data_IF_376346412657
#
_entry.id   IF_376346412657
#
_cell.length_a   1.000
_cell.length_b   1.000
_cell.length_c   1.000
_cell.angle_alpha   90.00
_cell.angle_beta   90.00
_cell.angle_gamma   90.00
#
_symmetry.space_group_name_H-M   'P 1'
#
loop_
_entity.id
_entity.type
_entity.pdbx_description
1 polymer ?
#
# COMPACT_ATOMS: atom_id res chain seq x y z
N UNK A 1 17.40 17.19 -2.94
CA UNK A 1 15.87 17.34 -3.17
C UNK A 1 16.07 16.04 -2.68
N UNK A 2 15.80 15.46 -1.60
CA UNK A 2 16.15 14.05 -0.87
C UNK A 2 14.21 13.66 -0.30
N UNK A 3 14.32 14.96 0.37
CA UNK A 3 12.80 14.93 1.07
C UNK A 3 11.41 14.46 0.46
N UNK A 4 11.34 15.07 -0.76
CA UNK A 4 10.07 14.86 -2.15
C UNK A 4 10.42 13.86 -2.81
N UNK A 5 11.38 13.58 -2.89
CA UNK A 5 11.85 11.50 -3.40
C UNK A 5 12.06 10.70 -2.54
N UNK A 6 12.44 10.77 -1.23
CA UNK A 6 12.75 9.64 -0.28
C UNK A 6 12.00 9.64 0.73
N UNK A 7 11.06 8.21 1.17
CA UNK A 7 10.32 8.14 1.93
C UNK A 7 10.63 6.57 2.81
N UNK A 8 10.33 6.09 3.79
CA UNK A 8 10.47 4.97 4.41
C UNK A 8 9.09 3.97 4.54
N UNK A 9 9.12 2.74 4.67
CA UNK A 9 8.39 2.00 5.26
C UNK A 9 8.15 1.71 6.50
N UNK A 10 7.03 2.39 6.94
CA UNK A 10 7.30 1.77 8.46
C UNK A 10 5.95 1.02 8.99
N UNK A 11 6.04 0.51 10.16
CA UNK A 11 5.15 -0.35 11.18
C UNK A 11 4.94 0.43 12.45
N UNK A 12 4.19 1.60 12.50
CA UNK A 12 4.28 2.47 13.63
C UNK A 12 3.21 2.04 14.38
N UNK A 13 2.40 0.96 14.16
CA UNK A 13 1.20 0.15 14.90
C UNK A 13 1.98 -1.24 15.54
N UNK A 14 3.33 -1.43 15.10
CA UNK A 14 3.99 -2.15 16.11
C UNK A 14 4.17 -1.64 17.27
N UNK A 15 4.58 -0.39 17.82
CA UNK A 15 5.15 -0.16 18.58
C UNK A 15 4.25 1.29 19.52
N UNK A 16 4.54 1.72 20.45
CA UNK A 16 4.04 2.60 21.48
C UNK A 16 3.91 3.79 20.65
N UNK A 17 3.44 5.03 21.02
CA UNK A 17 3.27 6.21 20.29
C UNK A 17 4.65 6.85 20.80
N UNK A 18 4.97 6.48 21.80
CA UNK A 18 6.61 7.18 22.19
C UNK A 18 7.48 7.02 21.27
N UNK A 19 8.12 5.34 21.09
CA UNK A 19 8.48 4.37 20.30
C UNK A 19 8.53 5.19 19.10
N UNK A 20 7.18 4.89 17.93
CA UNK A 20 6.93 5.37 16.68
C UNK A 20 7.15 6.59 16.70
N UNK A 21 6.84 7.86 17.64
CA UNK A 21 7.24 8.92 17.60
C UNK A 21 8.45 9.60 17.63
N UNK A 22 9.29 8.86 18.48
CA UNK A 22 11.18 8.43 18.05
C UNK A 22 11.27 8.47 17.06
N UNK A 23 10.82 7.30 16.17
CA UNK A 23 11.25 7.09 14.86
C UNK A 23 11.54 7.86 14.10
N UNK A 24 9.89 8.59 13.82
CA UNK A 24 9.41 9.69 12.88
C UNK A 24 10.69 10.71 13.75
N UNK A 25 10.74 11.27 14.46
CA UNK A 25 12.03 12.20 14.69
C UNK A 25 13.65 12.19 14.40
N UNK A 26 13.63 10.62 14.23
CA UNK A 26 14.84 10.57 13.66
C UNK A 26 14.94 10.62 12.31
N UNK A 27 13.57 9.70 11.44
CA UNK A 27 13.46 10.07 10.22
C UNK A 27 13.64 11.99 9.48
N UNK A 28 12.93 12.78 10.57
CA UNK A 28 12.76 14.19 9.72
C UNK A 28 14.45 14.57 10.56
N UNK A 29 15.33 14.37 11.19
CA UNK A 29 17.05 14.60 11.54
C UNK A 29 17.61 13.94 9.99
N UNK A 30 16.99 12.83 9.36
CA UNK A 30 17.32 12.56 7.94
C UNK A 30 17.16 13.88 6.68
N UNK A 31 16.44 14.70 6.79
CA UNK A 31 15.70 16.07 6.74
C UNK A 31 14.65 14.55 5.15
N UNK A 32 14.25 13.83 5.91
CA UNK A 32 13.08 12.87 5.15
C UNK A 32 11.68 13.27 5.67
N UNK A 33 10.67 13.30 4.99
CA UNK A 33 9.22 13.86 5.36
C UNK A 33 8.20 12.41 5.35
N UNK A 34 8.46 11.30 4.17
CA UNK A 34 7.20 10.76 3.54
C UNK A 34 7.36 9.17 4.19
N UNK A 35 6.41 8.59 4.76
CA UNK A 35 6.27 7.59 5.41
C UNK A 35 5.31 6.69 4.78
N UNK A 36 6.04 4.90 4.50
CA UNK A 36 4.55 4.45 3.86
C UNK A 36 3.89 3.58 4.96
N UNK A 37 2.58 3.30 5.17
CA UNK A 37 2.07 2.52 6.49
C UNK A 37 1.39 1.07 5.96
N UNK A 38 0.96 0.25 6.43
CA UNK A 38 -0.05 -0.54 5.97
C UNK A 38 -0.81 -1.00 7.64
N UNK A 39 -1.94 -0.45 6.81
CA UNK A 39 -3.19 -1.01 7.81
C UNK A 39 -3.40 -2.53 6.96
N UNK A 40 -3.56 -3.72 7.72
CA UNK A 40 -4.43 -4.92 7.89
C UNK A 40 -6.24 -4.71 7.91
N UNK A 41 -6.70 -5.08 7.09
CA UNK A 41 -8.04 -4.82 7.60
C UNK A 41 -8.60 -5.58 8.40
N UNK A 42 -7.94 -7.19 8.41
CA UNK A 42 -8.38 -8.25 9.57
C UNK A 42 -7.92 -7.84 10.88
N UNK A 43 -6.47 -7.33 11.33
CA UNK A 43 -6.30 -6.67 12.32
C UNK A 43 -6.86 -5.28 13.04
N UNK A 44 -7.17 -4.67 12.16
CA UNK A 44 -7.84 -3.25 12.31
C UNK A 44 -9.66 -3.55 12.16
N UNK A 45 -9.69 -4.73 12.51
CA UNK A 45 -11.32 -5.07 12.53
C UNK A 45 -11.32 -5.90 14.01
N UNK A 46 -12.96 -5.63 14.67
CA UNK A 46 -13.14 -5.94 15.86
C UNK A 46 -13.77 -7.32 16.21
N UNK A 47 -13.98 -8.16 16.86
CA UNK A 47 -14.57 -9.47 16.44
C UNK A 47 -16.48 -8.80 15.81
N UNK A 48 -17.08 -7.87 16.51
CA UNK A 48 -18.07 -7.46 16.12
C UNK A 48 -18.15 -6.68 14.51
N UNK A 49 -16.88 -6.73 13.97
CA UNK A 49 -17.05 -6.18 12.62
C UNK A 49 -16.75 -4.62 12.54
N UNK A 50 -16.45 -4.35 13.78
CA UNK A 50 -16.51 -2.86 13.47
C UNK A 50 -15.33 -2.49 13.31
N UNK A 51 -14.46 -1.24 12.85
CA UNK A 51 -13.22 -1.39 12.75
C UNK A 51 -12.66 -0.29 13.94
N UNK A 52 -10.99 -0.56 13.98
CA UNK A 52 -10.53 -0.14 15.43
C UNK A 52 -9.93 0.90 15.04
N UNK A 53 -10.16 2.59 15.24
CA UNK A 53 -10.29 3.86 14.57
C UNK A 53 -9.10 4.46 16.06
N UNK A 54 -8.92 3.94 17.31
CA UNK A 54 -8.27 4.30 18.19
C UNK A 54 -6.50 4.49 17.97
N UNK A 55 -6.22 3.91 17.74
CA UNK A 55 -4.62 3.43 17.48
C UNK A 55 -4.25 4.29 16.19
N UNK A 56 -5.27 4.34 15.18
CA UNK A 56 -4.86 4.96 13.83
C UNK A 56 -5.32 6.74 14.25
N UNK A 57 -5.99 7.00 15.53
CA UNK A 57 -6.32 8.36 15.40
C UNK A 57 -5.19 8.89 15.89
N UNK A 58 -4.33 8.43 16.92
CA UNK A 58 -3.58 8.77 17.57
C UNK A 58 -2.20 9.06 16.54
N UNK A 59 -2.26 7.95 16.03
CA UNK A 59 -0.98 7.90 14.36
C UNK A 59 -1.07 8.87 13.68
N UNK A 60 -2.25 9.18 13.01
CA UNK A 60 -2.48 9.72 12.13
C UNK A 60 -2.27 11.59 12.61
N UNK A 61 -2.80 12.29 13.90
CA UNK A 61 -2.39 13.20 14.85
C UNK A 61 -0.66 13.29 15.22
N UNK A 62 -0.33 11.93 14.92
CA UNK A 62 1.21 12.28 15.29
C UNK A 62 1.78 12.54 13.70
N UNK A 63 1.32 12.42 13.02
CA UNK A 63 1.93 12.45 11.70
C UNK A 63 1.94 13.79 11.39
N UNK A 64 0.56 14.32 11.46
CA UNK A 64 0.21 16.15 11.27
C UNK A 64 0.95 16.65 12.31
N UNK A 65 1.29 16.47 13.32
CA UNK A 65 1.64 17.11 14.23
C UNK A 65 3.19 17.32 13.91
N UNK A 66 4.67 16.18 13.63
CA UNK A 66 5.43 16.23 13.03
C UNK A 66 5.77 16.97 11.33
N UNK A 67 4.52 17.16 10.84
CA UNK A 67 4.65 17.72 9.27
C UNK A 67 4.85 16.86 8.30
N UNK A 68 4.58 15.55 8.74
CA UNK A 68 5.21 14.19 7.74
C UNK A 68 3.69 13.78 6.95
N UNK A 69 4.29 13.33 5.53
CA UNK A 69 3.41 13.17 4.42
C UNK A 69 3.09 11.48 4.67
N UNK A 70 2.48 10.68 4.32
CA UNK A 70 2.00 9.62 4.44
C UNK A 70 1.57 9.12 3.50
N UNK A 71 1.40 7.69 2.62
CA UNK A 71 0.89 6.79 1.92
C UNK A 71 0.65 5.98 2.99
N UNK A 72 -0.50 5.34 2.95
CA UNK A 72 -1.56 4.55 3.55
C UNK A 72 -2.00 3.35 2.66
N UNK A 73 -1.99 1.98 2.66
CA UNK A 73 -2.32 0.83 2.13
C UNK A 73 -3.59 0.44 3.61
N UNK A 74 -4.31 -0.16 2.39
CA UNK A 74 -4.97 -1.07 3.22
C UNK A 74 -5.12 -2.21 2.61
N UNK A 75 -4.92 -3.80 2.78
CA UNK A 75 -4.60 -4.68 2.63
C UNK A 75 -4.90 -5.99 3.65
N UNK A 76 -5.62 -6.98 2.97
CA UNK A 76 -6.16 -8.13 3.40
C UNK A 76 -7.68 -7.84 3.50
N UNK A 77 -8.14 -9.11 3.61
CA UNK A 77 -9.97 -9.30 3.62
C UNK A 77 -9.99 -9.22 5.38
N UNK A 78 -11.22 -8.88 5.88
CA UNK A 78 -11.39 -9.23 7.11
C UNK A 78 -12.29 -10.05 6.87
N UNK A 79 -12.35 -11.02 7.96
CA UNK A 79 -12.96 -12.66 8.33
C UNK A 79 -14.54 -12.34 7.41
N UNK A 80 -15.13 -11.46 8.36
CA UNK A 80 -16.74 -11.70 7.86
C UNK A 80 -16.44 -11.25 6.18
N UNK A 81 -15.76 -10.78 5.12
CA UNK A 81 -15.70 -10.63 3.89
C UNK A 81 -14.72 -11.14 3.43
N UNK A 82 -13.85 -12.17 4.02
CA UNK A 82 -13.05 -13.13 3.18
C UNK A 82 -13.95 -13.59 1.33
N UNK A 83 -13.59 -13.57 0.54
CA UNK A 83 -13.81 -14.62 -0.22
C UNK A 83 -13.06 -15.86 -0.20
N UNK A 84 -12.36 -15.97 0.23
CA UNK A 84 -11.83 -17.97 1.09
C UNK A 84 -12.82 -18.60 1.56
N UNK A 85 -12.55 -20.05 1.61
CA UNK A 85 -13.58 -20.81 2.54
C UNK A 85 -13.45 -20.23 4.28
N UNK A 86 -14.77 -20.44 4.59
CA UNK A 86 -14.90 -20.22 5.84
C UNK A 86 -13.25 -20.44 7.21
N UNK A 87 -13.11 -21.91 6.67
CA UNK A 87 -12.17 -22.34 7.47
C UNK A 87 -10.68 -22.09 7.30
N UNK A 88 -10.82 -21.42 6.32
CA UNK A 88 -9.44 -20.73 5.72
C UNK A 88 -8.54 -20.02 6.56
N UNK A 89 -7.38 -20.31 7.17
CA UNK A 89 -6.26 -19.77 8.08
C UNK A 89 -5.97 -18.48 7.31
N UNK A 90 -5.62 -18.76 6.32
CA UNK A 90 -5.34 -17.69 5.51
C UNK A 90 -6.22 -16.91 4.55
N UNK A 91 -7.77 -16.57 5.33
CA UNK A 91 -8.71 -16.13 4.96
C UNK A 91 -8.28 -14.60 4.42
N UNK A 92 -7.67 -13.85 4.71
CA UNK A 92 -7.03 -12.60 4.90
C UNK A 92 -6.41 -12.49 3.21
N UNK A 93 -5.92 -13.42 2.43
CA UNK A 93 -4.87 -13.70 1.56
C UNK A 93 -6.31 -13.63 0.20
N UNK A 94 -7.10 -14.13 0.53
CA UNK A 94 -8.28 -13.67 -0.26
C UNK A 94 -8.77 -11.95 -0.47
N UNK A 95 -9.56 -11.83 -1.97
CA UNK A 95 -10.08 -10.60 -1.53
C UNK A 95 -11.74 -10.66 -1.54
N UNK A 96 -12.07 -9.65 -1.27
CA UNK A 96 -13.12 -9.31 -0.33
C UNK A 96 -14.49 -9.87 -1.23
N UNK A 97 -15.13 -10.73 -0.30
CA UNK A 97 -16.36 -11.05 -1.09
C UNK A 97 -17.60 -9.97 -1.51
N UNK A 98 -17.80 -9.14 -1.08
CA UNK A 98 -18.60 -7.97 -1.76
C UNK A 98 -17.23 -6.49 -1.29
N UNK A 99 -16.84 -6.20 -2.85
CA UNK A 99 -15.78 -5.22 -3.00
C UNK A 99 -16.27 -3.87 -2.48
N UNK A 100 -17.55 -3.31 -2.07
CA UNK A 100 -18.37 -2.36 -1.88
C UNK A 100 -17.95 -2.21 -0.32
N UNK A 101 -17.59 -3.02 0.43
CA UNK A 101 -17.47 -3.22 1.90
C UNK A 101 -15.78 -2.69 2.23
N UNK A 102 -15.33 -3.24 1.24
CA UNK A 102 -13.46 -2.66 1.41
C UNK A 102 -13.60 -1.29 1.07
N UNK A 103 -14.63 -0.70 -0.14
CA UNK A 103 -14.49 0.64 -0.71
C UNK A 103 -15.12 1.23 0.68
N UNK A 104 -16.35 1.07 1.25
CA UNK A 104 -16.43 1.89 2.08
C UNK A 104 -15.64 2.26 2.96
N UNK A 105 -15.14 0.77 3.41
CA UNK A 105 -14.02 1.13 4.69
C UNK A 105 -12.98 1.95 4.17
N UNK A 106 -12.67 1.91 2.88
CA UNK A 106 -11.02 2.57 2.62
C UNK A 106 -12.14 4.18 2.27
N UNK A 107 -13.18 4.30 2.51
CA UNK A 107 -13.82 5.93 1.69
C UNK A 107 -14.00 6.49 2.95
N UNK A 108 -14.75 5.67 4.10
CA UNK A 108 -14.32 5.99 5.61
C UNK A 108 -13.12 6.53 6.97
N UNK A 109 -12.35 5.85 6.15
CA UNK A 109 -10.60 6.20 6.38
C UNK A 109 -10.29 7.27 6.02
N UNK A 110 -10.73 7.53 4.47
CA UNK A 110 -10.20 8.90 3.88
C UNK A 110 -11.02 10.28 4.32
N UNK A 111 -11.90 10.30 4.63
CA UNK A 111 -13.12 10.98 5.04
C UNK A 111 -12.51 11.69 6.56
N UNK A 112 -12.03 10.34 7.34
CA UNK A 112 -11.94 10.29 8.77
C UNK A 112 -10.60 11.30 8.94
N UNK A 113 -9.30 10.92 7.99
CA UNK A 113 -7.92 11.53 7.96
C UNK A 113 -7.55 12.52 6.80
N UNK A 114 -8.31 13.30 6.38
CA UNK A 114 -7.70 14.12 5.54
C UNK A 114 -6.39 14.61 5.14
N UNK A 115 -5.31 14.88 6.23
CA UNK A 115 -4.26 14.82 6.28
C UNK A 115 -3.59 13.63 5.18
N UNK A 116 -3.89 12.23 5.40
CA UNK A 116 -3.39 11.76 4.76
C UNK A 116 -3.00 12.02 3.17
N UNK A 117 -2.12 11.90 2.34
CA UNK A 117 -1.48 12.50 1.43
C UNK A 117 -1.65 11.32 0.12
N UNK A 118 -1.96 9.85 0.28
CA UNK A 118 -2.58 8.70 -0.40
C UNK A 118 -2.88 7.36 0.16
N UNK A 119 -3.90 7.84 -0.37
CA UNK A 119 -4.32 6.00 0.02
C UNK A 119 -3.78 5.04 -1.16
N UNK A 120 -3.46 3.66 -1.02
CA UNK A 120 -3.46 3.14 -1.50
C UNK A 120 -3.86 1.52 -1.85
N UNK A 121 -4.56 1.03 -2.98
CA UNK A 121 -5.46 -0.14 -2.62
C UNK A 121 -4.86 -1.25 -2.98
N UNK A 122 -4.76 -2.17 -1.79
CA UNK A 122 -4.13 -3.46 -1.77
C UNK A 122 -2.55 -3.44 -1.27
N UNK A 123 -2.42 -4.65 -1.24
CA UNK A 123 -0.67 -4.71 -1.39
C UNK A 123 0.14 -6.13 -2.16
N UNK A 124 0.77 -5.86 -3.06
CA UNK A 124 1.38 -7.01 -3.61
C UNK A 124 0.26 -8.08 -4.00
N UNK A 125 -0.51 -7.30 -4.95
CA UNK A 125 -1.80 -8.43 -5.72
C UNK A 125 -1.64 -9.08 -6.67
N UNK A 126 0.01 -9.22 -7.57
CA UNK A 126 0.46 -10.26 -7.83
C UNK A 126 0.57 -11.41 -7.53
N UNK A 127 0.48 -11.31 -5.87
CA UNK A 127 1.35 -12.75 -5.55
C UNK A 127 0.25 -13.87 -4.66
N UNK A 128 0.12 -14.88 -4.72
CA UNK A 128 -0.96 -15.79 -4.10
C UNK A 128 -1.17 -15.48 -2.56
N UNK A 129 0.19 -14.84 -2.42
CA UNK A 129 0.17 -14.51 -0.86
C UNK A 129 -0.77 -13.58 -0.27
N UNK A 130 -1.01 -12.33 -1.12
CA UNK A 130 -1.24 -11.38 -0.70
C UNK A 130 -2.85 -11.48 -1.76
N UNK A 131 -3.25 -11.98 -2.51
CA UNK A 131 -4.10 -12.01 -3.56
C UNK A 131 -4.47 -12.99 -3.91
N UNK A 132 -5.69 -13.61 -4.00
CA UNK A 132 -6.03 -15.11 -4.44
C UNK A 132 -7.35 -14.85 -5.53
N UNK A 133 -7.88 -13.88 -6.27
CA UNK A 133 -8.59 -13.45 -7.17
C UNK A 133 -7.75 -12.89 -8.26
N UNK A 134 -8.19 -13.05 -9.47
CA UNK A 134 -8.23 -12.91 -10.67
C UNK A 134 -7.37 -11.20 -11.00
N UNK A 135 -6.92 -10.33 -11.92
CA UNK A 135 -6.42 -8.99 -12.08
C UNK A 135 -7.77 -8.39 -12.09
N UNK A 136 -9.23 -9.08 -13.27
CA UNK A 136 -10.31 -8.47 -12.86
C UNK A 136 -10.68 -8.25 -11.69
N UNK A 137 -10.60 -8.69 -10.86
CA UNK A 137 -11.11 -8.65 -9.38
C UNK A 137 -10.42 -7.35 -8.89
N UNK A 138 -9.50 -7.64 -8.95
CA UNK A 138 -8.60 -6.15 -8.21
C UNK A 138 -8.94 -5.11 -9.33
N UNK A 139 -8.96 -5.27 -10.37
CA UNK A 139 -9.55 -3.82 -11.53
C UNK A 139 -10.91 -3.60 -11.06
N UNK A 140 -12.13 -4.41 -10.63
CA UNK A 140 -13.04 -3.99 -9.97
C UNK A 140 -12.98 -3.31 -8.97
N UNK A 141 -12.50 -3.74 -8.13
CA UNK A 141 -11.91 -3.00 -6.38
C UNK A 141 -11.54 -1.88 -6.66
N UNK A 142 -10.34 -1.83 -7.55
CA UNK A 142 -9.43 -0.27 -8.04
C UNK A 142 -10.47 0.81 -8.34
N UNK A 143 -11.32 0.36 -9.33
CA UNK A 143 -12.49 1.12 -9.85
C UNK A 143 -13.34 1.98 -8.92
N UNK A 144 -13.65 1.07 -8.11
CA UNK A 144 -14.45 1.30 -7.39
C UNK A 144 -14.48 2.24 -6.22
N UNK A 145 -12.59 1.63 -5.89
CA UNK A 145 -12.10 2.52 -4.81
C UNK A 145 -11.91 4.03 -5.22
N UNK A 146 -11.55 4.31 -6.33
CA UNK A 146 -11.32 4.89 -6.86
C UNK A 146 -12.38 6.14 -7.21
N UNK A 147 -13.73 5.83 -7.28
CA UNK A 147 -15.30 6.51 -7.31
C UNK A 147 -15.23 6.79 -6.39
N UNK A 148 -14.94 6.01 -4.93
CA UNK A 148 -15.42 6.29 -3.73
C UNK A 148 -14.74 7.25 -3.12
N UNK A 149 -13.47 7.21 -3.44
CA UNK A 149 -12.47 8.39 -3.08
C UNK A 149 -12.59 9.49 -3.52
N UNK A 150 -13.00 9.96 -4.69
CA UNK A 150 -13.30 11.20 -5.60
C UNK A 150 -14.72 11.78 -4.99
N UNK A 151 -15.83 10.86 -4.54
CA UNK A 151 -16.87 11.37 -4.15
C UNK A 151 -17.19 11.67 -2.82
N UNK A 152 -15.75 11.43 -2.15
CA UNK A 152 -15.57 11.75 -0.53
C UNK A 152 -14.95 13.18 -1.02
N UNK A 153 -14.76 14.01 -1.92
CA UNK A 153 -13.75 14.77 -2.28
C UNK A 153 -12.34 15.10 -1.67
N UNK A 154 -12.22 13.51 -1.37
CA UNK A 154 -10.66 13.61 -1.03
C UNK A 154 -9.61 13.69 -1.58
N UNK A 155 -8.36 14.86 -1.19
CA UNK A 155 -7.37 15.99 -1.91
C UNK A 155 -5.94 14.14 -1.95
N UNK A 156 -6.01 13.43 -1.04
CA UNK A 156 -5.35 12.33 -1.43
C UNK A 156 -5.55 12.01 -2.71
N UNK A 157 -3.82 11.50 -3.11
CA UNK A 157 -3.84 10.30 -4.02
C UNK A 157 -4.33 9.04 -3.62
N UNK A 158 -5.01 8.70 -5.50
CA UNK A 158 -5.05 6.35 -5.42
C UNK A 158 -3.44 6.12 -6.07
N UNK A 159 -3.32 5.42 -5.61
CA UNK A 159 -2.14 4.36 -5.50
C UNK A 159 -2.82 3.12 -5.59
N UNK A 160 -2.03 2.91 -7.11
CA UNK A 160 -2.61 1.17 -7.64
C UNK A 160 -1.70 0.53 -7.09
N UNK A 161 -2.00 -0.25 -5.92
CA UNK A 161 -1.04 -1.36 -5.58
C UNK A 161 0.30 -1.15 -4.98
N UNK A 162 1.01 -2.17 -4.92
CA UNK A 162 2.36 -2.11 -4.33
C UNK A 162 3.03 -3.45 -5.56
N UNK A 163 3.07 -3.42 -6.60
CA UNK A 163 3.21 -4.77 -7.01
C UNK A 163 4.72 -5.67 -6.53
N UNK A 164 4.46 -6.83 -6.24
CA UNK A 164 5.40 -7.34 -5.73
C UNK A 164 6.58 -7.84 -7.49
N UNK A 165 8.26 -7.14 -7.49
CA UNK A 165 8.92 -6.89 -8.26
C UNK A 165 8.41 -6.32 -9.07
N UNK A 166 8.05 -6.61 -10.73
CA UNK A 166 8.19 -5.67 -11.85
C UNK A 166 6.40 -5.74 -12.03
N UNK A 167 5.73 -6.21 -11.31
CA UNK A 167 4.04 -6.78 -11.38
C UNK A 167 4.10 -8.28 -12.26
N UNK A 168 5.10 -9.13 -12.23
CA UNK A 168 4.93 -10.31 -12.69
C UNK A 168 4.14 -11.16 -11.89
N UNK A 169 3.33 -11.95 -12.38
CA UNK A 169 2.33 -13.27 -11.71
C UNK A 169 2.63 -14.42 -12.10
N UNK A 170 3.17 -14.85 -11.09
CA UNK A 170 4.08 -16.42 -11.16
C UNK A 170 3.28 -17.68 -11.90
N UNK A 171 2.02 -17.57 -11.28
CA UNK A 171 1.22 -18.34 -11.54
C UNK A 171 0.84 -18.40 -13.00
N UNK A 172 1.03 -16.85 -13.58
CA UNK A 172 0.65 -17.07 -14.81
C UNK A 172 1.79 -16.85 -15.43
N UNK A 173 2.66 -17.76 -16.12
CA UNK A 173 3.85 -17.81 -16.36
C UNK A 173 4.96 -16.21 -16.49
N UNK A 174 4.74 -16.04 -15.59
CA UNK A 174 5.37 -14.59 -15.06
C UNK A 174 4.56 -13.23 -16.56
N UNK A 175 3.64 -13.16 -16.84
CA UNK A 175 3.01 -12.20 -17.73
C UNK A 175 3.26 -11.22 -16.06
N UNK A 176 2.60 -9.93 -16.63
CA UNK A 176 2.27 -8.79 -16.30
C UNK A 176 1.14 -8.18 -15.70
N UNK A 177 0.96 -7.93 -14.26
CA UNK A 177 -0.39 -7.48 -13.55
C UNK A 177 -0.46 -6.25 -14.23
N UNK A 178 0.25 -4.99 -14.60
CA UNK A 178 0.40 -3.89 -14.54
C UNK A 178 0.33 -4.20 -16.45
N UNK A 179 0.27 -4.79 -17.24
CA UNK A 179 0.04 -4.80 -18.95
C UNK A 179 -1.81 -5.54 -18.64
N UNK A 180 -1.59 -6.17 -17.79
CA UNK A 180 -3.32 -6.89 -17.68
C UNK A 180 -4.51 -5.63 -17.42
N UNK A 181 -4.22 -4.71 -16.70
CA UNK A 181 -4.97 -3.57 -15.81
C UNK A 181 -4.91 -2.39 -16.76
N UNK A 182 -3.88 -2.54 -17.83
CA UNK A 182 -3.49 -1.33 -19.27
C UNK A 182 -4.35 -1.93 -19.94
N UNK A 183 -4.23 -3.15 -20.50
CA UNK A 183 -5.46 -3.59 -21.41
C UNK A 183 -6.63 -3.79 -21.10
N UNK A 184 -6.76 -3.28 -20.00
CA UNK A 184 -8.45 -3.38 -19.12
C UNK A 184 -9.08 -2.03 -19.44
N UNK A 185 -8.11 -0.85 -19.68
CA UNK A 185 -8.29 0.29 -19.25
C UNK A 185 -8.74 0.93 -18.03
N UNK A 186 -8.24 0.23 -17.08
CA UNK A 186 -8.79 1.00 -15.85
C UNK A 186 -7.34 2.06 -15.49
N UNK A 187 -6.42 2.06 -15.57
CA UNK A 187 -5.46 3.13 -15.02
C UNK A 187 -5.45 4.01 -16.07
N UNK A 188 -5.72 5.29 -15.22
CA UNK A 188 -5.92 6.56 -15.67
C UNK A 188 -5.67 7.84 -14.54
N UNK A 189 -5.17 8.83 -15.35
CA UNK A 189 -4.53 9.98 -14.45
C UNK A 189 -6.03 10.51 -13.52
N UNK A 190 -5.65 10.90 -12.21
CA UNK A 190 -4.16 10.86 -11.66
C UNK A 190 -3.50 9.88 -10.78
N UNK A 191 -4.38 8.63 -10.91
CA UNK A 191 -3.92 7.69 -10.42
C UNK A 191 -2.11 7.46 -10.57
N UNK A 192 -1.38 7.37 -9.64
CA UNK A 192 -0.01 6.26 -9.13
C UNK A 192 0.27 5.47 -8.92
N UNK A 193 1.30 4.79 -10.09
CA UNK A 193 1.44 3.19 -10.01
C UNK A 193 2.69 2.90 -9.24
N UNK A 194 2.63 2.03 -8.35
CA UNK A 194 3.30 1.61 -7.62
C UNK A 194 3.66 -0.10 -7.81
N UNK A 195 5.52 -0.29 -7.15
CA UNK A 195 5.75 -1.50 -7.43
C UNK A 195 7.57 -1.71 -7.02
N UNK A 196 7.78 -3.01 -5.95
CA UNK A 196 8.54 -3.72 -4.92
C UNK A 196 9.53 -4.16 -6.04
N UNK A 197 10.39 -3.41 -6.79
CA UNK A 197 11.66 -4.12 -7.50
C UNK A 197 12.91 -5.00 -6.47
N UNK A 198 12.83 -5.57 -5.64
CA UNK A 198 13.45 -6.80 -4.93
C UNK A 198 14.23 -7.63 -6.05
N UNK A 199 15.48 -6.96 -5.78
CA UNK A 199 16.56 -8.10 -6.54
C UNK A 199 17.77 -9.08 -5.77
N UNK A 200 17.66 -10.00 -6.06
CA UNK A 200 18.85 -11.09 -5.17
C UNK A 200 20.24 -10.24 -5.49
N UNK A 201 20.54 -9.58 -6.35
CA UNK A 201 21.97 -9.33 -6.75
C UNK A 201 21.99 -8.23 -6.05
N UNK A 202 20.95 -7.57 -5.64
CA UNK A 202 20.68 -6.31 -4.24
C UNK A 202 20.99 -7.05 -2.50
N UNK A 203 20.83 -7.92 -2.87
CA UNK A 203 21.08 -8.53 -1.47
C UNK A 203 22.10 -9.46 -0.89
N UNK A 204 23.04 -9.74 -2.05
CA UNK A 204 24.36 -10.47 -1.85
C UNK A 204 25.51 -8.91 -1.59
N UNK A 205 24.93 -7.63 -2.32
CA UNK A 205 25.77 -6.47 -1.73
C UNK A 205 25.52 -6.23 -0.34
N UNK A 206 24.62 -6.77 0.41
CA UNK A 206 24.07 -6.33 1.53
C UNK A 206 24.25 -6.06 3.10
N UNK A 207 26.33 -6.86 2.80
CA UNK A 207 27.17 -7.10 3.84
C UNK A 207 27.90 -5.29 4.13
N UNK A 208 27.57 -4.68 2.84
CA UNK A 208 28.23 -3.40 2.18
C UNK A 208 28.20 -2.13 2.63
N UNK A 209 26.86 -1.96 1.79
CA UNK A 209 25.84 -0.51 2.07
C UNK A 209 24.61 -0.80 1.56
N UNK A 210 24.02 -0.21 1.81
CA UNK A 210 22.53 0.34 2.21
C UNK A 210 21.80 0.87 1.06
N UNK A 211 21.06 0.43 0.39
CA UNK A 211 19.87 0.64 -0.86
C UNK A 211 19.05 -0.26 -1.30
N UNK A 212 18.18 -0.34 -1.13
CA UNK A 212 17.15 -1.24 -1.71
C UNK A 212 15.84 -0.26 -2.83
N UNK A 213 16.27 -0.25 -4.18
CA UNK A 213 15.13 0.55 -4.73
C UNK A 213 13.31 0.36 -4.73
N UNK A 214 12.70 1.07 -4.43
CA UNK A 214 11.17 1.16 -4.97
C UNK A 214 11.01 1.42 -6.07
N UNK A 215 10.08 1.23 -7.06
CA UNK A 215 9.83 1.93 -8.35
C UNK A 215 8.44 2.69 -8.17
N UNK A 216 8.44 3.88 -8.66
CA UNK A 216 6.62 4.42 -8.73
C UNK A 216 6.88 5.50 -10.27
N UNK A 217 5.53 4.70 -10.86
CA UNK A 217 5.66 5.53 -12.32
C UNK A 217 4.00 5.89 -12.42
N UNK A 218 4.01 7.68 -12.47
CA UNK A 218 2.92 8.08 -12.77
C UNK A 218 2.55 8.19 -14.40
N UNK A 219 1.27 7.58 -14.48
CA UNK A 219 1.21 7.85 -15.95
C UNK A 219 0.69 9.58 -16.09
N UNK A 220 1.24 9.91 -17.05
CA UNK A 220 0.99 11.70 -17.62
C UNK A 220 0.93 11.31 -19.03
N UNK A 221 -0.65 12.40 -19.81
CA UNK A 221 -0.64 12.45 -21.03
C UNK A 221 0.55 13.75 -20.65
N UNK A 222 0.31 14.12 -22.09
CA UNK A 222 1.97 14.64 -22.68
C UNK A 222 1.33 16.21 -22.06
N UNK A 223 2.48 16.56 -21.60
CA UNK A 223 2.77 18.49 -20.71
C UNK A 223 2.25 18.83 -20.09
N UNK A 224 2.46 17.96 -18.60
CA UNK A 224 2.29 18.34 -17.45
C UNK A 224 3.45 18.17 -16.27
N UNK A 225 4.00 18.67 -15.39
CA UNK A 225 5.36 18.28 -14.78
C UNK A 225 4.99 17.11 -14.04
N UNK A 226 6.39 15.95 -13.96
CA UNK A 226 6.17 14.97 -13.67
C UNK A 226 5.88 15.24 -11.92
N UNK A 227 4.79 14.32 -11.47
CA UNK A 227 4.33 14.25 -10.06
C UNK A 227 5.54 13.37 -9.56
N UNK A 228 5.56 13.54 -7.76
CA UNK A 228 6.57 12.89 -7.03
C UNK A 228 6.52 11.45 -7.10
N UNK A 229 7.76 10.48 -7.68
CA UNK A 229 8.52 10.17 -7.41
C UNK A 229 8.61 9.00 -6.29
N UNK A 230 8.10 8.37 -5.68
CA UNK A 230 8.57 8.03 -3.99
C UNK A 230 9.23 6.27 -3.93
N UNK A 231 10.45 6.53 -2.56
CA UNK A 231 11.16 5.03 -3.11
C UNK A 231 10.97 4.57 -1.52
N UNK A 232 10.31 3.64 -0.99
CA UNK A 232 10.44 3.53 0.33
C UNK A 232 11.66 1.94 0.42
N UNK A 233 11.87 2.18 1.48
CA UNK A 233 12.61 0.94 1.35
C UNK A 233 12.58 0.50 2.79
N UNK A 234 12.47 -0.72 2.85
CA UNK A 234 11.78 -1.88 3.66
C UNK A 234 13.29 -3.00 4.42
N UNK A 235 13.01 -2.89 5.90
CA UNK A 235 13.85 -3.59 6.41
C UNK A 235 13.43 -5.35 7.07
N UNK A 236 12.37 -5.95 6.65
CA UNK A 236 12.33 -6.36 7.42
C UNK A 236 11.15 -8.10 6.82
N UNK A 237 11.37 -7.62 5.39
CA UNK A 237 10.50 -9.06 4.53
C UNK A 237 11.43 -9.82 4.22
N UNK A 238 12.64 -9.81 4.40
CA UNK A 238 13.62 -10.47 4.13
C UNK A 238 13.66 -12.72 4.32
N UNK A 239 12.41 -12.52 4.93
CA UNK A 239 11.77 -14.23 5.01
C UNK A 239 11.05 -14.91 3.90
N UNK A 240 10.50 -13.54 3.16
CA UNK A 240 10.10 -13.76 1.67
C UNK A 240 10.58 -14.08 0.68
N UNK A 241 12.28 -13.80 0.95
CA UNK A 241 13.64 -13.74 -0.16
C UNK A 241 14.24 -14.91 -0.60
N UNK A 242 14.14 -16.13 0.89
CA UNK A 242 14.80 -17.40 0.57
C UNK A 242 13.65 -18.18 0.17
N UNK A 243 12.65 -18.33 0.02
CA UNK A 243 11.63 -19.16 -0.39
C UNK A 243 11.15 -19.27 -1.79
N UNK A 244 10.86 -18.61 -2.58
CA UNK A 244 10.81 -17.89 -4.01
C UNK A 244 11.96 -17.96 -5.16
N UNK A 245 13.03 -18.05 -4.42
CA UNK A 245 14.32 -18.37 -5.82
C UNK A 245 14.59 -20.03 -5.36
#
# INVERSE_FOLDING_TARGET
MWRNFLGLNTQPLWFTPKQYTAQFTALKALGLNWVRIGLHWSAMTRPDGRFRYGRLDALVHTLKRLDLHSDIYLVGSARFDSSGPIEASNFDQYPPREDRLYVQQLAALARRYPSVNAWEVWNKENLPAFWRGDTKAYARLLVDAGRALAAEGAQSKLVVGGFAFYSQIPAQGHTLMLEQLWRLGVLRPPMIVAFHPYNAAACHRHLASVGERVGLVQLSRSGSPVGAFFMFFHSLEHALCSRVL
#
